data_IF_266633432145
#
_entry.id   IF_266633432145
#
_cell.length_a   1.000
_cell.length_b   1.000
_cell.length_c   1.000
_cell.angle_alpha   90.00
_cell.angle_beta   90.00
_cell.angle_gamma   90.00
#
_symmetry.space_group_name_H-M   'P 1'
#
loop_
_entity.id
_entity.type
_entity.pdbx_description
1 polymer ?
#
# COMPACT_ATOMS: atom_id res chain seq x y z
N UNK A 1 13.22 20.06 3.34
CA UNK A 1 13.08 18.33 4.23
C UNK A 1 13.08 17.24 3.01
N UNK A 2 11.47 17.43 2.91
CA UNK A 2 10.68 16.26 1.90
C UNK A 2 10.87 16.85 0.42
N UNK A 3 11.09 17.89 -0.06
CA UNK A 3 11.57 18.26 -1.17
C UNK A 3 12.79 18.03 -2.12
N UNK A 4 13.61 18.38 -0.71
CA UNK A 4 14.82 18.07 -1.13
C UNK A 4 15.21 16.64 -1.30
N UNK A 5 14.88 15.60 -0.31
CA UNK A 5 14.82 13.76 -0.69
C UNK A 5 14.94 13.70 -2.22
N UNK A 6 13.07 14.49 -2.40
CA UNK A 6 12.77 14.31 -3.83
C UNK A 6 13.60 14.65 -4.78
N UNK A 7 13.74 15.68 -4.94
CA UNK A 7 14.73 16.31 -5.71
C UNK A 7 16.28 14.99 -6.05
N UNK A 8 17.48 15.19 -4.82
CA UNK A 8 17.99 14.21 -4.84
C UNK A 8 17.61 13.01 -5.69
N UNK A 9 16.74 12.21 -4.95
CA UNK A 9 16.36 10.94 -5.37
C UNK A 9 16.08 11.14 -7.33
N UNK A 10 15.54 11.56 -7.55
CA UNK A 10 15.50 11.94 -8.79
C UNK A 10 16.82 12.52 -9.88
N UNK A 11 17.25 13.50 -9.37
CA UNK A 11 18.51 13.46 -10.07
C UNK A 11 19.30 12.28 -10.08
N UNK A 12 19.65 11.41 -8.99
CA UNK A 12 20.56 9.98 -8.73
C UNK A 12 19.43 9.25 -9.85
N UNK A 13 18.49 9.05 -10.08
CA UNK A 13 17.61 8.36 -10.88
C UNK A 13 17.71 8.47 -12.67
N UNK A 14 18.22 10.18 -13.21
CA UNK A 14 18.38 10.73 -14.19
C UNK A 14 20.00 10.10 -14.61
N UNK A 15 20.85 9.95 -13.48
CA UNK A 15 21.85 8.63 -13.78
C UNK A 15 21.77 7.55 -14.46
N UNK A 16 20.87 6.99 -13.88
CA UNK A 16 20.63 4.82 -14.14
C UNK A 16 19.85 5.29 -15.13
N UNK A 17 18.62 6.00 -15.28
CA UNK A 17 18.06 6.10 -16.57
C UNK A 17 17.55 7.20 -17.11
N UNK A 18 18.39 7.84 -17.95
CA UNK A 18 17.98 9.32 -18.90
C UNK A 18 17.13 9.22 -19.97
N UNK A 19 15.98 10.41 -19.12
CA UNK A 19 14.68 10.30 -19.67
C UNK A 19 13.59 10.16 -19.20
N UNK A 20 13.77 9.03 -18.48
CA UNK A 20 12.36 8.38 -17.75
C UNK A 20 11.29 9.76 -17.45
N UNK A 21 11.39 10.58 -16.75
CA UNK A 21 10.40 11.51 -17.29
C UNK A 21 9.48 12.08 -18.17
N UNK A 22 10.46 12.04 -19.41
CA UNK A 22 9.11 11.95 -20.85
C UNK A 22 8.76 10.45 -20.80
N UNK A 23 8.68 9.72 -20.26
CA UNK A 23 8.37 8.04 -20.19
C UNK A 23 6.73 8.24 -20.30
N UNK A 24 6.24 7.84 -20.89
CA UNK A 24 4.73 7.44 -21.12
C UNK A 24 3.99 5.87 -20.91
N UNK A 25 3.88 6.31 -19.80
CA UNK A 25 3.22 4.88 -18.79
C UNK A 25 2.14 4.75 -19.36
N UNK A 26 1.97 3.97 -20.55
CA UNK A 26 0.30 3.44 -20.75
C UNK A 26 -0.03 2.10 -20.11
N UNK A 27 -0.82 2.07 -19.88
CA UNK A 27 -1.55 0.75 -19.44
C UNK A 27 -0.95 -0.48 -20.81
N UNK A 28 -0.63 -0.35 -21.60
CA UNK A 28 -0.08 -1.49 -22.57
C UNK A 28 1.27 -1.62 -22.16
N UNK A 29 1.91 -0.36 -22.21
CA UNK A 29 3.20 -0.70 -22.20
C UNK A 29 3.55 -1.19 -20.88
N UNK A 30 3.22 -0.46 -19.97
CA UNK A 30 3.74 -1.24 -18.25
C UNK A 30 3.33 -1.94 -18.29
N UNK A 31 2.13 -3.44 -19.03
CA UNK A 31 1.67 -4.32 -18.74
C UNK A 31 2.62 -5.22 -19.84
N UNK A 32 3.32 -5.00 -20.21
CA UNK A 32 4.75 -5.29 -21.88
C UNK A 32 5.78 -5.39 -20.87
N UNK A 33 6.53 -4.32 -20.48
CA UNK A 33 7.50 -3.83 -19.89
C UNK A 33 7.36 -4.77 -18.22
N UNK A 34 6.65 -5.30 -17.81
CA UNK A 34 6.48 -5.70 -16.50
C UNK A 34 6.58 -7.44 -16.64
N UNK A 35 5.98 -7.75 -17.99
CA UNK A 35 6.01 -9.22 -18.48
C UNK A 35 7.69 -9.64 -18.86
N UNK A 36 8.58 -8.62 -19.14
CA UNK A 36 9.60 -8.81 -20.37
C UNK A 36 10.62 -8.52 -18.58
N UNK A 37 9.93 -7.93 -17.69
CA UNK A 37 11.23 -8.20 -15.99
C UNK A 37 10.71 -9.19 -15.43
N UNK A 38 12.55 -9.86 -15.42
CA UNK A 38 12.93 -11.35 -14.94
C UNK A 38 12.27 -11.34 -13.32
N UNK A 39 11.96 -10.18 -12.38
CA UNK A 39 11.46 -11.25 -11.50
C UNK A 39 10.78 -9.14 -10.89
N UNK A 40 8.84 -9.57 -11.00
CA UNK A 40 7.75 -8.66 -10.59
C UNK A 40 7.60 -8.98 -9.11
N UNK A 41 9.14 -8.61 -8.18
CA UNK A 41 9.10 -8.63 -6.60
C UNK A 41 8.01 -7.64 -6.18
N UNK A 42 8.14 -6.46 -6.76
CA UNK A 42 7.96 -4.75 -5.84
C UNK A 42 6.40 -5.39 -5.39
N UNK A 43 5.37 -6.13 -6.00
CA UNK A 43 4.34 -6.41 -5.17
C UNK A 43 4.34 -7.32 -3.73
N UNK A 44 5.47 -7.82 -4.07
CA UNK A 44 5.53 -8.78 -2.39
C UNK A 44 6.68 -7.67 -1.25
N UNK A 45 7.24 -6.92 -1.67
CA UNK A 45 7.86 -5.90 -0.84
C UNK A 45 6.51 -4.85 -0.67
N UNK A 46 5.86 -4.44 -1.50
CA UNK A 46 5.34 -2.88 -0.85
C UNK A 46 3.83 -3.63 -0.65
N UNK A 47 2.96 -4.17 -1.17
CA UNK A 47 2.37 -5.42 -1.11
C UNK A 47 1.29 -5.17 0.57
N UNK A 48 2.35 -6.01 1.26
CA UNK A 48 1.58 -5.68 2.79
C UNK A 48 1.60 -4.54 3.45
N UNK A 49 2.61 -3.38 2.97
CA UNK A 49 2.45 -2.28 3.55
C UNK A 49 1.26 -1.60 2.88
N UNK A 50 0.66 -1.44 2.20
CA UNK A 50 -0.34 -0.94 1.08
C UNK A 50 -1.47 -1.78 1.57
N UNK A 51 -1.32 -3.20 1.94
CA UNK A 51 -2.91 -3.41 2.33
C UNK A 51 -2.85 -3.29 3.96
N UNK A 52 -1.94 -3.57 4.88
CA UNK A 52 -2.41 -2.37 5.92
C UNK A 52 -2.48 -1.24 5.89
N UNK A 53 -1.86 -0.42 5.59
CA UNK A 53 -2.66 1.12 5.23
C UNK A 53 -4.10 1.13 4.56
N UNK A 54 -4.58 0.54 3.37
CA UNK A 54 -5.72 0.27 3.54
C UNK A 54 -6.84 0.05 4.25
N UNK A 55 -6.46 -1.08 5.05
CA UNK A 55 -7.39 -1.55 6.43
C UNK A 55 -6.95 -0.15 7.61
N UNK A 56 -6.17 0.04 7.49
CA UNK A 56 -6.36 1.56 8.45
C UNK A 56 -7.19 3.10 8.13
N UNK A 57 -6.48 3.12 6.62
CA UNK A 57 -7.78 4.36 6.22
C UNK A 57 -9.07 3.85 5.86
N UNK A 58 -9.80 2.53 5.73
CA UNK A 58 -10.75 2.37 5.30
C UNK A 58 -11.65 2.50 7.24
N UNK A 59 -10.83 1.95 8.28
CA UNK A 59 -11.43 2.79 9.71
C UNK A 59 -11.07 4.16 9.85
N UNK A 60 -10.05 4.84 9.40
CA UNK A 60 -10.33 6.18 9.73
C UNK A 60 -11.39 6.73 8.55
N UNK A 61 -12.12 6.40 7.54
CA UNK A 61 -12.89 6.69 6.69
C UNK A 61 -14.56 6.50 7.38
N UNK A 62 -14.54 5.43 8.29
CA UNK A 62 -15.46 4.53 9.03
C UNK A 62 -15.84 5.35 10.14
N UNK A 63 -15.08 6.35 10.92
CA UNK A 63 -14.48 6.88 11.75
C UNK A 63 -15.60 8.44 11.27
N UNK A 64 -15.77 8.41 10.39
CA UNK A 64 -16.12 10.03 9.75
C UNK A 64 -15.43 11.36 10.06
N UNK A 65 -16.35 12.54 10.91
CA UNK A 65 -15.51 13.68 11.58
C UNK A 65 -14.91 13.48 12.90
N UNK A 66 -15.27 12.68 13.53
CA UNK A 66 -14.96 11.95 14.93
C UNK A 66 -12.94 11.95 14.69
N UNK A 67 -12.58 12.48 16.29
CA UNK A 67 -11.87 11.94 16.69
C UNK A 67 -11.11 10.51 16.60
N UNK A 68 -9.74 9.99 16.16
CA UNK A 68 -9.12 8.66 16.50
C UNK A 68 -8.05 8.53 17.44
N UNK A 69 -7.70 7.93 18.28
CA UNK A 69 -6.94 7.39 18.78
C UNK A 69 -5.71 6.39 18.62
N UNK A 70 -4.99 6.40 18.37
CA UNK A 70 -3.54 5.48 17.80
C UNK A 70 -3.92 4.21 18.47
N UNK A 71 -4.19 3.51 19.90
CA UNK A 71 -3.88 2.53 20.14
C UNK A 71 -5.19 1.66 20.06
N UNK A 72 -6.47 2.45 20.16
CA UNK A 72 -7.75 2.14 19.76
C UNK A 72 -8.09 1.72 18.01
N UNK A 73 -7.47 2.55 17.55
CA UNK A 73 -7.71 2.09 15.77
C UNK A 73 -6.65 1.56 15.60
N UNK A 74 -5.87 1.07 15.79
CA UNK A 74 -4.48 0.04 15.49
C UNK A 74 -4.94 -1.35 16.31
N UNK A 75 -5.75 -1.29 17.22
CA UNK A 75 -5.94 -2.63 17.98
C UNK A 75 -7.15 -3.26 16.47
N UNK A 76 -8.18 -2.19 16.85
CA UNK A 76 -9.35 -2.15 15.80
C UNK A 76 -8.89 -2.88 14.47
N UNK A 77 -7.72 -2.26 13.41
CA UNK A 77 -6.87 -2.51 12.22
C UNK A 77 -6.57 -4.01 12.81
N UNK A 78 -5.74 -4.87 13.32
CA UNK A 78 -5.20 -5.60 13.80
C UNK A 78 -6.03 -6.87 13.18
N UNK A 79 -7.53 -6.73 14.18
CA UNK A 79 -8.14 -7.58 14.25
C UNK A 79 -9.33 -7.62 12.97
N UNK A 80 -9.41 -6.55 12.27
CA UNK A 80 -9.86 -6.36 11.09
C UNK A 80 -8.60 -7.16 9.93
N UNK A 81 -7.62 -6.69 10.08
CA UNK A 81 -6.40 -7.22 8.85
C UNK A 81 -6.52 -8.89 9.45
N UNK A 82 -6.77 -9.22 10.13
CA UNK A 82 -6.86 -10.82 10.99
C UNK A 82 -8.06 -11.50 9.84
N UNK A 83 -9.27 -10.84 9.82
CA UNK A 83 -10.68 -11.56 9.47
C UNK A 83 -10.40 -11.08 7.89
N UNK A 84 -9.96 -10.43 7.44
CA UNK A 84 -9.73 -9.73 6.05
C UNK A 84 -8.79 -11.15 5.26
N UNK A 85 -7.92 -11.37 6.08
CA UNK A 85 -6.67 -12.64 5.33
C UNK A 85 -7.30 -13.52 5.75
N UNK A 86 -8.23 -14.39 7.23
CA UNK A 86 -8.95 -15.46 7.04
C UNK A 86 -9.75 -15.79 5.72
N UNK A 87 -10.75 -14.39 5.31
CA UNK A 87 -11.79 -14.43 4.24
C UNK A 87 -10.78 -14.53 2.92
N UNK A 88 -9.63 -14.48 2.43
CA UNK A 88 -8.90 -14.29 1.59
C UNK A 88 -9.01 -13.13 0.68
N UNK A 89 -9.12 -12.12 1.32
CA UNK A 89 -9.16 -10.79 0.96
C UNK A 89 -7.91 -10.14 1.41
N UNK A 90 -6.86 -10.20 1.99
CA UNK A 90 -5.45 -9.54 1.96
C UNK A 90 -4.95 -10.97 1.67
N UNK A 91 -3.91 -10.02 0.74
CA UNK A 91 -2.33 -11.87 0.07
C UNK A 91 -1.61 -12.04 0.80
N UNK A 92 -0.94 -11.72 1.91
CA UNK A 92 -0.11 -11.84 2.70
C UNK A 92 -0.16 -11.37 4.02
N UNK A 93 -0.04 -12.44 5.03
CA UNK A 93 0.04 -12.22 6.40
C UNK A 93 0.74 -11.16 6.75
N UNK A 94 2.13 -11.09 6.26
CA UNK A 94 2.53 -9.99 6.87
C UNK A 94 1.88 -8.60 6.51
N UNK A 95 0.85 -8.76 5.97
CA UNK A 95 -0.16 -7.38 5.91
C UNK A 95 -1.11 -7.08 7.35
N UNK A 96 -0.66 -8.18 8.17
CA UNK A 96 -1.35 -8.15 9.52
C UNK A 96 0.16 -7.55 10.32
N UNK A 97 0.62 -6.39 10.38
CA UNK A 97 1.66 -5.77 11.25
C UNK A 97 1.11 -4.59 12.23
N UNK A 98 1.38 -4.84 13.46
CA UNK A 98 1.23 -3.61 14.21
C UNK A 98 2.14 -2.46 13.65
N UNK A 99 3.89 -2.82 13.59
CA UNK A 99 4.18 -0.99 13.07
C UNK A 99 3.67 -0.72 11.83
N UNK A 100 3.39 -1.54 11.14
CA UNK A 100 3.01 -1.14 9.72
C UNK A 100 1.73 -0.33 10.20
N UNK A 101 0.44 -0.46 10.74
CA UNK A 101 -0.81 -0.14 11.30
C UNK A 101 -0.11 1.15 11.69
N UNK A 102 0.82 1.71 12.77
CA UNK A 102 1.44 2.38 13.38
C UNK A 102 2.07 3.48 12.57
N UNK A 103 2.81 3.34 11.49
CA UNK A 103 2.97 4.06 10.34
C UNK A 103 2.45 4.25 9.81
N UNK A 104 1.13 3.69 9.47
CA UNK A 104 0.03 4.35 8.44
C UNK A 104 -0.45 5.44 9.04
N UNK A 105 -0.70 5.17 11.21
CA UNK A 105 -1.53 6.34 11.71
C UNK A 105 -0.86 7.52 11.62
N UNK A 106 1.00 7.27 11.67
CA UNK A 106 1.26 8.25 11.26
C UNK A 106 1.26 9.59 10.24
N UNK A 107 1.37 8.58 8.82
CA UNK A 107 1.14 9.26 7.70
C UNK A 107 -0.07 10.14 7.69
N UNK A 108 -1.24 9.51 8.44
CA UNK A 108 -2.82 9.87 8.46
C UNK A 108 -2.73 11.31 9.39
N UNK A 109 -1.58 10.97 10.22
CA UNK A 109 -1.33 12.05 11.29
C UNK A 109 -0.42 13.53 10.47
N UNK A 110 0.17 13.09 9.88
CA UNK A 110 1.14 14.52 9.15
C UNK A 110 0.12 14.67 7.94
N UNK A 111 -0.57 13.80 7.23
CA UNK A 111 -1.92 14.72 6.21
C UNK A 111 -2.95 15.34 7.37
N UNK A 112 -2.93 15.32 8.83
CA UNK A 112 -3.91 15.60 9.35
C UNK A 112 -5.13 14.93 10.01
N UNK A 113 -5.19 13.76 9.42
CA UNK A 113 -6.48 13.11 9.31
C UNK A 113 -6.77 12.35 10.22
N UNK A 114 -6.14 12.52 11.59
CA UNK A 114 -6.47 11.84 12.98
C UNK A 114 -7.47 12.67 13.69
N UNK A 115 -7.11 14.19 13.74
CA UNK A 115 -7.68 15.25 14.50
C UNK A 115 -9.24 14.93 13.71
N UNK A 116 -10.33 15.03 14.53
CA UNK A 116 -11.82 15.55 14.51
C UNK A 116 -12.37 16.63 14.45
N UNK A 117 -12.26 17.08 13.15
CA UNK A 117 -12.62 18.23 12.53
C UNK A 117 -14.00 18.02 11.48
N UNK A 118 -14.69 19.50 11.35
CA UNK A 118 -15.60 19.42 10.01
C UNK A 118 -15.25 19.16 8.79
N UNK A 119 -15.83 17.99 7.74
CA UNK A 119 -15.41 17.85 6.37
C UNK A 119 -13.88 16.56 6.73
N UNK A 120 -13.54 16.29 7.25
CA UNK A 120 -12.39 15.25 7.12
C UNK A 120 -12.89 14.31 6.97
N UNK A 121 -14.05 13.70 7.47
CA UNK A 121 -14.69 12.58 6.89
C UNK A 121 -14.76 12.26 5.04
N UNK A 122 -14.50 13.47 4.16
CA UNK A 122 -14.86 12.98 2.90
C UNK A 122 -12.70 12.98 2.86
N UNK A 123 -11.94 13.53 3.37
CA UNK A 123 -10.61 13.68 3.24
C UNK A 123 -10.08 12.02 3.84
N UNK A 124 -10.74 11.32 4.31
CA UNK A 124 -10.63 10.33 5.20
C UNK A 124 -11.15 9.36 3.85
N UNK A 125 -11.82 9.76 3.25
CA UNK A 125 -12.44 8.72 2.34
C UNK A 125 -11.66 8.89 1.40
N UNK A 126 -11.47 9.88 0.74
CA UNK A 126 -10.39 9.94 -0.44
C UNK A 126 -9.34 9.21 -0.60
N UNK A 127 -8.55 9.57 0.82
CA UNK A 127 -7.28 8.46 1.35
C UNK A 127 -7.57 6.50 1.26
N UNK A 128 -8.59 6.54 1.73
CA UNK A 128 -8.82 5.04 1.76
C UNK A 128 -9.33 4.59 0.09
N UNK A 129 -9.88 5.26 -0.80
CA UNK A 129 -10.12 5.14 -2.14
C UNK A 129 -8.68 5.18 -2.87
N UNK A 130 -7.85 5.80 -2.86
CA UNK A 130 -6.91 5.88 -3.38
C UNK A 130 -5.84 4.57 -3.09
N UNK A 131 -5.70 4.45 -1.61
CA UNK A 131 -5.00 3.24 -1.31
C UNK A 131 -5.79 2.07 -1.52
N UNK A 132 -6.78 2.30 -1.29
CA UNK A 132 -7.63 0.38 -2.67
C UNK A 132 -7.08 0.90 -3.75
N UNK A 133 -7.35 1.67 -4.58
CA UNK A 133 -6.49 1.39 -5.89
C UNK A 133 -5.15 1.61 -5.57
N UNK A 134 -4.30 1.56 -5.19
CA UNK A 134 -3.44 1.45 -4.75
C UNK A 134 -3.05 -0.15 -4.63
N UNK A 135 -3.70 -0.74 -4.07
CA UNK A 135 -3.74 -2.29 -3.52
C UNK A 135 -4.42 -2.85 -4.76
N UNK A 136 -4.91 -2.32 -5.28
CA UNK A 136 -5.90 -3.61 -6.85
C UNK A 136 -4.25 -3.08 -7.51
N UNK A 137 -3.84 -2.02 -8.13
CA UNK A 137 -2.36 -2.56 -8.81
C UNK A 137 -1.73 -3.10 -8.88
N UNK A 138 -1.67 -3.17 -7.48
CA UNK A 138 -0.18 -4.44 -7.22
C UNK A 138 -0.89 -5.55 -7.15
N UNK A 139 -1.84 -5.98 -6.92
CA UNK A 139 -2.67 -7.01 -6.98
C UNK A 139 -2.75 -7.79 -8.55
N UNK A 140 -2.75 -6.48 -9.50
CA UNK A 140 -2.96 -6.82 -10.61
C UNK A 140 -1.37 -7.45 -11.42
N UNK A 141 -0.49 -6.86 -11.06
CA UNK A 141 0.86 -6.83 -10.71
C UNK A 141 1.08 -8.62 -10.29
N UNK A 142 0.39 -8.74 -9.05
CA UNK A 142 0.66 -10.39 -8.25
C UNK A 142 0.13 -11.15 -10.00
N UNK A 143 -0.83 -10.74 -10.17
CA UNK A 143 -1.63 -11.69 -11.03
C UNK A 143 -0.66 -11.88 -12.52
N UNK A 144 -0.65 -11.02 -12.49
CA UNK A 144 0.90 -10.81 -14.01
C UNK A 144 1.97 -11.99 -13.49
N UNK A 145 2.79 -11.64 -12.53
CA UNK A 145 3.65 -12.38 -12.11
C UNK A 145 3.40 -14.15 -12.17
N UNK A 146 2.08 -14.31 -11.93
CA UNK A 146 1.58 -15.52 -11.70
C UNK A 146 1.06 -16.29 -13.05
N UNK A 147 0.70 -15.58 -13.81
CA UNK A 147 0.36 -15.99 -14.96
C UNK A 147 1.68 -16.27 -16.10
N UNK A 148 2.98 -15.52 -16.09
CA UNK A 148 4.12 -15.16 -16.27
C UNK A 148 4.95 -16.54 -15.75
N UNK A 149 4.62 -17.32 -15.14
CA UNK A 149 5.14 -18.81 -14.46
C UNK A 149 6.36 -18.21 -13.56
N UNK A 150 6.56 -17.14 -13.12
CA UNK A 150 7.02 -17.02 -11.50
C UNK A 150 6.46 -17.72 -9.76
N UNK A 151 7.50 -18.40 -9.71
CA UNK A 151 7.58 -19.16 -8.61
C UNK A 151 6.93 -18.39 -7.38
N UNK A 152 5.61 -18.98 -7.44
CA UNK A 152 4.42 -18.70 -6.21
C UNK A 152 5.31 -19.27 -5.23
N UNK A 153 6.40 -18.41 -3.87
CA UNK A 153 7.22 -18.41 -3.12
C UNK A 153 6.17 -18.78 -2.01
N UNK A 154 5.27 -19.38 -1.98
CA UNK A 154 4.81 -19.49 -0.55
C UNK A 154 5.14 -20.37 0.50
N UNK A 155 5.81 -18.75 1.06
CA UNK A 155 6.59 -19.16 2.44
C UNK A 155 5.29 -19.46 3.42
N UNK A 156 5.87 -20.89 3.30
CA UNK A 156 5.00 -21.94 3.79
C UNK A 156 5.90 -22.01 5.49
N UNK A 157 4.90 -21.10 6.46
CA UNK A 157 5.75 -21.34 7.74
C UNK A 157 5.81 -22.93 8.42
N UNK A 158 6.71 -23.54 8.02
CA UNK A 158 7.04 -24.80 8.88
C UNK A 158 7.37 -24.19 10.21
N UNK A 159 6.56 -24.46 11.16
CA UNK A 159 6.63 -24.38 12.35
C UNK A 159 5.77 -26.20 12.74
N UNK A 160 6.80 -26.63 13.27
CA UNK A 160 7.11 -28.20 13.76
C UNK A 160 6.29 -28.04 14.98
#
# INVERSE_FOLDING_TARGET
ATRDFAGEMAAEYDLMYPGWQDDQFTPEVVLEEARQMKLVLAHRVIGPFLEAYSVLADELAAAGDAPVEQKSLVETCLKLAKQKWLQKTLHSPESISKDYFVNAFQLAKNYKLVDGRPGVGEEREALADELRTMVRRIDDLRHIAQASGQPVLIVGGQNG
#
